data_IF_366346383953
#
_entry.id   IF_366346383953
#
_cell.length_a   1.000
_cell.length_b   1.000
_cell.length_c   1.000
_cell.angle_alpha   90.00
_cell.angle_beta   90.00
_cell.angle_gamma   90.00
#
_symmetry.space_group_name_H-M   'P 1'
#
loop_
_entity.id
_entity.type
_entity.pdbx_description
1 polymer ?
#
# COMPACT_ATOMS: atom_id res chain seq x y z
N UNK A 1 -64.93 63.87 -1.99
CA UNK A 1 -65.08 62.93 -2.03
C UNK A 1 -65.06 61.94 -2.88
N UNK A 2 -64.29 60.97 -2.45
CA UNK A 2 -64.00 59.34 -2.88
C UNK A 2 -62.97 59.90 -3.76
N UNK A 3 -61.47 59.57 -3.06
CA UNK A 3 -60.48 58.68 -4.18
C UNK A 3 -59.10 58.05 -3.30
N UNK A 4 -59.58 56.92 -2.74
CA UNK A 4 -59.58 55.52 -3.34
C UNK A 4 -57.51 55.86 -2.60
N UNK A 5 -57.59 54.07 -1.72
CA UNK A 5 -55.95 53.75 -1.23
C UNK A 5 -55.20 52.97 -1.99
N UNK A 6 -53.53 53.53 -1.81
CA UNK A 6 -52.60 53.34 -2.35
C UNK A 6 -52.17 52.29 -1.63
N UNK A 7 -52.52 51.14 -2.04
CA UNK A 7 -51.91 49.73 -1.81
C UNK A 7 -50.34 50.14 -1.93
N UNK A 8 -49.21 48.93 -0.91
CA UNK A 8 -47.87 49.25 -0.79
C UNK A 8 -47.76 47.39 -1.47
N UNK A 9 -47.09 47.30 -2.51
CA UNK A 9 -46.79 45.97 -2.86
C UNK A 9 -45.33 45.71 -2.29
N UNK A 10 -44.83 45.30 -1.48
CA UNK A 10 -43.64 44.48 -0.74
C UNK A 10 -42.82 43.73 -1.85
N UNK A 11 -42.35 44.24 -2.99
CA UNK A 11 -41.41 42.92 -3.91
C UNK A 11 -40.45 42.55 -2.62
N UNK A 12 -40.53 41.39 -1.95
CA UNK A 12 -39.49 40.32 -1.73
C UNK A 12 -39.01 39.97 -2.94
N UNK A 13 -37.49 40.03 -2.28
CA UNK A 13 -36.68 39.50 -3.80
C UNK A 13 -37.51 37.97 -4.28
N UNK A 14 -37.10 37.23 -5.16
CA UNK A 14 -37.61 36.05 -5.83
C UNK A 14 -36.57 34.60 -4.53
N UNK A 15 -36.80 33.86 -4.03
CA UNK A 15 -36.35 33.12 -3.43
C UNK A 15 -35.92 32.38 -4.46
N UNK A 16 -34.68 31.89 -3.89
CA UNK A 16 -33.62 31.17 -4.61
C UNK A 16 -34.18 29.30 -4.53
N UNK A 17 -34.06 28.59 -5.89
CA UNK A 17 -34.62 27.51 -5.40
C UNK A 17 -34.04 26.60 -4.52
N UNK A 18 -34.72 26.18 -3.59
CA UNK A 18 -34.04 25.18 -2.52
C UNK A 18 -34.10 23.80 -3.05
N UNK A 19 -33.29 23.69 -3.85
CA UNK A 19 -32.37 22.86 -4.67
C UNK A 19 -31.07 22.77 -4.94
N UNK A 20 -30.35 22.63 -3.70
CA UNK A 20 -28.93 22.16 -3.13
C UNK A 20 -29.61 20.86 -2.27
N UNK A 21 -30.13 20.21 -3.12
CA UNK A 21 -30.28 18.73 -2.03
C UNK A 21 -29.07 18.39 -1.62
N UNK A 22 -29.11 18.17 -0.47
CA UNK A 22 -27.90 17.15 0.16
C UNK A 22 -27.74 16.61 -0.56
N UNK A 23 -26.63 15.78 -1.45
CA UNK A 23 -26.17 15.17 -1.87
C UNK A 23 -25.75 14.20 -0.75
N UNK A 24 -26.25 12.85 -0.53
CA UNK A 24 -26.22 12.28 0.66
C UNK A 24 -24.32 11.72 0.56
N UNK A 25 -24.06 12.86 1.50
CA UNK A 25 -22.36 12.89 1.34
C UNK A 25 -22.11 11.51 2.37
N UNK A 26 -21.88 10.42 1.94
CA UNK A 26 -21.45 8.86 2.34
C UNK A 26 -20.51 8.79 3.39
N UNK A 27 -20.60 7.96 4.34
CA UNK A 27 -20.23 7.88 5.43
C UNK A 27 -18.23 7.77 5.32
N UNK A 28 -17.97 7.19 3.96
CA UNK A 28 -17.41 7.10 3.21
C UNK A 28 -15.98 8.03 3.00
N UNK A 29 -16.72 9.18 2.91
CA UNK A 29 -15.86 10.78 2.93
C UNK A 29 -15.46 11.63 3.95
N UNK A 30 -16.10 11.14 5.10
CA UNK A 30 -16.01 11.83 6.73
C UNK A 30 -15.13 10.53 7.26
N UNK A 31 -15.02 8.98 6.66
CA UNK A 31 -14.23 8.81 7.31
C UNK A 31 -12.62 8.63 7.21
N UNK A 32 -11.73 8.24 7.91
CA UNK A 32 -10.42 8.45 7.99
C UNK A 32 -9.74 6.89 8.75
N UNK A 33 -8.81 6.81 7.54
CA UNK A 33 -7.49 5.57 7.75
C UNK A 33 -7.41 5.75 8.72
N UNK A 34 -6.27 5.10 10.07
CA UNK A 34 -5.88 5.00 11.07
C UNK A 34 -4.70 5.20 10.38
N UNK A 35 -3.50 5.54 11.12
CA UNK A 35 -2.04 6.37 11.01
C UNK A 35 -1.16 5.08 10.28
N UNK A 36 -1.55 4.15 11.04
CA UNK A 36 -1.02 2.92 10.56
C UNK A 36 -1.12 1.72 9.18
N UNK A 37 -2.33 2.31 8.59
CA UNK A 37 -3.22 2.34 7.33
C UNK A 37 -3.23 3.25 6.53
N UNK A 38 -2.53 4.27 6.44
CA UNK A 38 -2.23 5.97 5.52
C UNK A 38 -1.79 5.16 4.05
N UNK A 39 -2.31 5.77 3.18
CA UNK A 39 -1.90 5.44 1.78
C UNK A 39 -0.49 5.44 1.67
N UNK A 40 0.33 4.40 0.79
CA UNK A 40 1.43 4.76 0.91
C UNK A 40 2.62 4.14 2.01
N UNK A 41 1.87 4.10 2.77
CA UNK A 41 2.67 3.35 4.07
C UNK A 41 3.20 2.14 3.47
N UNK A 42 3.93 0.91 4.62
CA UNK A 42 4.39 -0.25 3.94
C UNK A 42 3.28 -1.13 4.04
N UNK A 43 2.45 -1.49 5.09
CA UNK A 43 1.41 -2.15 5.51
C UNK A 43 -0.21 -1.92 4.32
N UNK A 44 -0.19 -0.49 4.28
CA UNK A 44 -1.39 -0.45 3.52
C UNK A 44 -1.22 -0.34 1.78
N UNK A 45 -0.13 -0.05 1.53
CA UNK A 45 0.77 -0.64 0.02
C UNK A 45 0.21 -2.09 -0.49
N UNK A 46 0.85 -2.81 1.14
CA UNK A 46 1.04 -4.19 0.79
C UNK A 46 -0.92 -5.06 0.48
N UNK A 47 -1.61 -4.61 1.36
CA UNK A 47 -2.96 -4.98 1.30
C UNK A 47 -3.71 -4.83 0.09
N UNK A 48 -3.42 -3.08 -0.01
CA UNK A 48 -4.47 -2.46 -1.19
C UNK A 48 -3.93 -2.91 -2.41
N UNK A 49 -1.88 -3.39 -2.77
CA UNK A 49 -1.93 -3.97 -3.88
C UNK A 49 -1.88 -5.60 -4.08
N UNK A 50 -2.91 -6.13 -2.79
CA UNK A 50 -3.60 -7.80 -3.29
C UNK A 50 -5.04 -7.51 -3.60
N UNK A 51 -5.61 -6.18 -3.28
CA UNK A 51 -6.88 -5.98 -4.03
C UNK A 51 -7.18 -6.73 -5.38
N UNK A 52 -7.99 -6.74 -5.68
CA UNK A 52 -8.50 -7.82 -7.08
C UNK A 52 -9.07 -6.71 -8.15
N UNK A 53 -9.46 -5.47 -7.93
CA UNK A 53 -9.80 -4.45 -8.67
C UNK A 53 -8.10 -3.66 -9.12
N UNK A 54 -7.61 -3.75 -7.97
CA UNK A 54 -5.96 -2.67 -7.70
C UNK A 54 -5.38 -3.56 -8.62
N UNK A 55 -5.36 -5.09 -8.84
CA UNK A 55 -4.68 -5.82 -9.31
C UNK A 55 -4.89 -5.98 -11.18
N UNK A 56 -6.39 -5.49 -11.17
CA UNK A 56 -7.11 -5.29 -12.82
C UNK A 56 -6.72 -4.32 -13.15
N UNK A 57 -6.14 -2.97 -12.53
CA UNK A 57 -5.51 -1.92 -12.80
C UNK A 57 -4.11 -1.62 -13.27
N UNK A 58 -3.38 -2.21 -12.86
CA UNK A 58 -2.04 -2.50 -12.66
C UNK A 58 -1.96 -2.99 -13.51
N UNK A 59 -2.61 -4.32 -14.24
CA UNK A 59 -2.46 -5.28 -15.13
C UNK A 59 -2.67 -5.12 -16.60
N UNK A 60 -4.01 -4.25 -16.57
CA UNK A 60 -4.51 -3.67 -17.45
C UNK A 60 -3.60 -2.69 -18.21
N UNK A 61 -2.64 -1.92 -17.31
CA UNK A 61 -1.83 -0.91 -17.77
C UNK A 61 -0.32 -1.25 -18.43
N UNK A 62 -0.17 -2.35 -17.58
CA UNK A 62 1.39 -2.88 -17.86
C UNK A 62 1.22 -3.96 -19.08
N UNK A 63 0.01 -4.54 -19.35
CA UNK A 63 0.01 -5.89 -20.28
C UNK A 63 -0.85 -5.60 -21.14
N UNK A 64 -2.11 -4.55 -20.75
CA UNK A 64 -3.25 -5.30 -21.27
C UNK A 64 -4.70 -5.28 -20.67
N UNK A 65 -5.98 -4.83 -21.58
CA UNK A 65 -6.71 -5.19 -20.83
C UNK A 65 -7.12 -6.30 -20.99
N UNK A 66 -6.95 -7.32 -21.94
CA UNK A 66 -7.23 -8.66 -22.07
C UNK A 66 -6.40 -9.81 -20.75
N UNK A 67 -5.58 -9.02 -20.05
CA UNK A 67 -4.22 -9.49 -18.98
C UNK A 67 -5.04 -9.50 -17.79
N UNK A 68 -6.20 -8.99 -17.75
CA UNK A 68 -6.43 -8.27 -16.35
C UNK A 68 -6.98 -9.46 -15.08
N UNK A 69 -7.62 -10.33 -16.04
CA UNK A 69 -8.30 -11.81 -14.93
C UNK A 69 -7.01 -13.05 -15.28
N UNK A 70 -5.71 -12.94 -15.90
CA UNK A 70 -4.87 -13.54 -16.20
C UNK A 70 -4.10 -14.11 -15.11
N UNK A 71 -3.79 -12.99 -14.01
CA UNK A 71 -2.84 -12.18 -13.01
C UNK A 71 -2.98 -13.03 -11.60
N UNK A 72 -2.49 -13.59 -10.64
CA UNK A 72 -2.48 -13.40 -9.03
C UNK A 72 -1.64 -13.27 -8.54
N UNK A 73 -1.80 -12.62 -7.48
CA UNK A 73 -0.78 -12.45 -6.17
C UNK A 73 0.24 -13.90 -5.64
N UNK A 74 1.09 -13.37 -5.31
CA UNK A 74 2.12 -15.20 -4.99
C UNK A 74 3.20 -14.57 -3.98
N UNK A 75 3.71 -15.64 -3.34
CA UNK A 75 4.53 -15.26 -1.83
C UNK A 75 6.02 -14.21 -2.35
N UNK A 76 6.02 -13.94 -1.32
CA UNK A 76 7.05 -12.44 -1.78
C UNK A 76 8.53 -12.99 -0.86
N UNK A 77 8.79 -14.05 -0.17
CA UNK A 77 9.38 -14.92 0.44
C UNK A 77 10.84 -15.29 -0.45
N UNK A 78 11.91 -14.56 -0.04
CA UNK A 78 13.11 -15.10 -1.77
C UNK A 78 13.74 -16.43 -0.44
N UNK A 79 14.48 -17.26 -0.83
CA UNK A 79 15.71 -17.95 -0.66
C UNK A 79 16.73 -17.99 0.66
N UNK A 80 16.95 -16.25 0.47
CA UNK A 80 17.51 -15.49 1.35
C UNK A 80 17.37 -14.54 2.48
N UNK A 81 15.85 -15.14 2.62
CA UNK A 81 15.57 -14.50 3.64
C UNK A 81 14.78 -12.84 3.80
N UNK A 82 15.23 -12.55 2.37
CA UNK A 82 14.45 -11.11 2.31
C UNK A 82 13.07 -11.45 1.53
N UNK A 83 12.30 -10.12 1.70
CA UNK A 83 10.85 -9.96 1.52
C UNK A 83 10.72 -8.90 0.09
N UNK A 84 9.96 -9.21 -0.96
CA UNK A 84 9.53 -8.24 -1.75
C UNK A 84 8.21 -7.83 -1.32
N UNK A 85 7.88 -6.24 -1.61
CA UNK A 85 6.58 -6.06 -1.53
C UNK A 85 5.18 -6.82 -1.80
N UNK A 86 5.02 -6.64 -3.44
CA UNK A 86 3.79 -7.38 -4.00
C UNK A 86 4.70 -7.73 -5.42
N UNK A 87 3.95 -9.42 -5.50
CA UNK A 87 4.28 -10.23 -7.01
C UNK A 87 3.25 -10.81 -7.15
N UNK A 88 2.96 -9.88 -8.58
CA UNK A 88 2.10 -10.57 -9.39
C UNK A 88 2.32 -11.60 -10.61
N UNK A 89 1.88 -12.81 -10.85
CA UNK A 89 2.54 -13.93 -12.04
C UNK A 89 0.72 -14.31 -12.47
N UNK A 90 0.97 -14.99 -13.70
CA UNK A 90 -0.02 -15.49 -14.28
C UNK A 90 -0.41 -16.29 -13.45
N UNK A 91 -1.97 -17.09 -13.67
CA UNK A 91 -2.07 -18.09 -12.85
C UNK A 91 -1.81 -18.94 -13.39
N UNK A 92 -2.47 -19.57 -14.84
CA UNK A 92 -1.89 -20.58 -15.51
C UNK A 92 -0.40 -20.03 -16.70
N UNK A 93 0.58 -20.53 -16.35
CA UNK A 93 1.89 -20.12 -16.38
C UNK A 93 2.36 -20.82 -17.92
N UNK A 94 1.68 -22.34 -18.18
CA UNK A 94 1.54 -22.93 -19.50
C UNK A 94 0.93 -22.67 -20.95
N UNK A 95 -0.02 -21.64 -20.18
CA UNK A 95 -0.70 -21.02 -21.64
C UNK A 95 -0.54 -19.57 -21.45
N UNK A 96 -0.22 -19.17 -20.79
CA UNK A 96 0.36 -17.47 -20.55
C UNK A 96 1.65 -17.73 -20.94
N UNK A 97 2.66 -18.17 -22.12
CA UNK A 97 3.86 -18.20 -21.77
C UNK A 97 4.54 -17.02 -21.77
N UNK A 98 3.98 -15.96 -22.50
CA UNK A 98 4.57 -14.70 -22.81
C UNK A 98 4.40 -13.70 -22.10
N UNK A 99 3.48 -13.90 -20.89
CA UNK A 99 3.40 -13.28 -19.86
C UNK A 99 3.96 -12.84 -18.88
N UNK A 100 5.07 -11.52 -18.68
CA UNK A 100 6.03 -11.88 -17.70
C UNK A 100 5.63 -11.45 -16.09
N UNK A 101 5.89 -12.35 -15.22
CA UNK A 101 5.56 -12.10 -13.56
C UNK A 101 6.14 -10.26 -13.12
N UNK A 102 5.51 -9.72 -12.57
CA UNK A 102 5.10 -7.86 -12.62
C UNK A 102 5.37 -8.08 -10.56
N UNK A 103 7.12 -7.70 -10.64
CA UNK A 103 7.75 -7.14 -9.24
C UNK A 103 7.11 -5.86 -8.86
N UNK A 104 6.34 -5.60 -7.71
CA UNK A 104 6.22 -4.46 -7.30
C UNK A 104 7.12 -3.61 -5.94
N UNK A 105 7.39 -2.60 -5.66
CA UNK A 105 7.94 -1.99 -4.48
C UNK A 105 7.23 -1.15 -4.43
N UNK A 106 7.31 -0.11 -2.96
CA UNK A 106 6.47 0.64 -2.15
C UNK A 106 7.74 1.65 -1.57
N UNK A 107 8.26 2.27 -1.61
CA UNK A 107 9.30 2.90 -0.84
C UNK A 107 9.19 4.19 -1.07
N UNK A 108 9.27 5.01 0.66
CA UNK A 108 9.26 6.42 0.54
C UNK A 108 10.96 7.02 -0.33
N UNK A 109 11.66 6.22 -0.26
CA UNK A 109 12.90 7.22 -0.89
C UNK A 109 13.56 5.68 -2.42
N UNK A 110 13.84 5.97 -2.99
CA UNK A 110 14.14 5.39 -4.19
C UNK A 110 15.97 5.48 -4.21
N UNK A 111 16.78 4.52 -3.27
CA UNK A 111 18.26 5.36 -3.15
C UNK A 111 19.01 4.21 -3.55
N UNK A 112 20.24 3.90 -3.93
CA UNK A 112 21.16 3.22 -4.43
C UNK A 112 21.07 1.83 -3.76
N UNK A 113 20.51 1.45 -2.39
CA UNK A 113 20.48 0.25 -1.78
C UNK A 113 18.70 -0.13 -1.99
N UNK A 114 18.11 0.67 -2.33
CA UNK A 114 16.77 0.47 -2.51
C UNK A 114 16.79 -0.67 -4.14
N UNK A 115 17.54 0.21 -5.52
CA UNK A 115 17.65 -0.28 -6.67
C UNK A 115 18.36 -1.73 -6.52
N UNK A 116 19.67 -1.71 -5.60
CA UNK A 116 20.18 -2.76 -5.30
C UNK A 116 19.27 -4.23 -5.18
N UNK A 117 18.11 -3.57 -4.16
CA UNK A 117 17.34 -5.02 -3.26
C UNK A 117 16.14 -5.09 -4.65
N UNK A 118 15.59 -4.12 -5.40
CA UNK A 118 15.10 -4.41 -6.68
C UNK A 118 15.70 -5.30 -7.61
N UNK A 119 17.06 -4.92 -7.74
CA UNK A 119 17.54 -6.25 -8.38
C UNK A 119 17.84 -7.54 -7.82
N UNK A 120 18.68 -7.39 -6.80
CA UNK A 120 17.90 -8.64 -6.06
C UNK A 120 17.00 -9.47 -6.27
N UNK A 121 15.87 -9.07 -5.87
CA UNK A 121 14.29 -9.57 -6.01
C UNK A 121 14.11 -10.16 -7.61
N UNK A 122 14.16 -9.57 -8.15
CA UNK A 122 14.22 -9.71 -9.74
C UNK A 122 14.98 -10.41 -10.17
N UNK A 123 15.92 -10.82 -9.86
CA UNK A 123 17.27 -12.37 -9.87
C UNK A 123 16.75 -13.31 -9.33
N UNK A 124 16.26 -12.83 -8.52
CA UNK A 124 15.03 -14.50 -7.18
C UNK A 124 14.41 -14.84 -8.32
N UNK A 125 13.26 -14.07 -8.79
CA UNK A 125 12.35 -13.93 -9.79
C UNK A 125 12.87 -14.73 -10.81
N UNK A 126 13.59 -14.49 -11.19
CA UNK A 126 14.27 -14.99 -12.54
C UNK A 126 14.76 -16.35 -12.09
N UNK A 127 15.47 -16.91 -10.95
CA UNK A 127 16.01 -18.08 -10.29
C UNK A 127 14.81 -19.13 -9.99
N UNK A 128 13.36 -18.66 -9.33
CA UNK A 128 12.17 -19.64 -9.02
C UNK A 128 11.63 -19.68 -9.92
N UNK A 129 11.45 -19.31 -11.03
CA UNK A 129 10.63 -19.20 -11.98
C UNK A 129 11.18 -19.69 -13.58
N UNK A 130 12.36 -19.95 -13.69
CA UNK A 130 12.95 -20.67 -15.16
C UNK A 130 12.85 -22.19 -15.01
N UNK A 131 13.16 -22.13 -15.98
CA UNK A 131 12.59 -24.00 -16.56
C UNK A 131 14.18 -24.39 -16.23
N UNK A 132 14.00 -25.80 -15.45
CA UNK A 132 15.12 -26.57 -15.06
C UNK A 132 15.50 -27.56 -16.16
N UNK A 133 15.55 -27.18 -17.34
CA UNK A 133 16.48 -27.65 -18.72
C UNK A 133 17.11 -26.95 -19.42
N UNK A 134 16.75 -25.77 -18.95
CA UNK A 134 17.52 -24.96 -20.19
C UNK A 134 18.72 -23.95 -19.57
N UNK A 135 19.93 -23.96 -20.31
CA UNK A 135 20.87 -23.26 -20.13
C UNK A 135 20.91 -21.82 -19.94
N UNK A 136 20.98 -21.08 -19.49
CA UNK A 136 21.19 -19.64 -19.05
C UNK A 136 22.58 -18.85 -19.63
N UNK A 137 22.44 -18.07 -20.79
CA UNK A 137 23.77 -16.98 -21.05
C UNK A 137 23.84 -15.92 -20.50
N UNK A 138 24.43 -14.80 -19.90
CA UNK A 138 24.37 -13.76 -19.74
C UNK A 138 23.60 -12.65 -20.28
N UNK A 139 22.69 -12.14 -20.30
CA UNK A 139 21.89 -10.69 -20.62
C UNK A 139 22.00 -10.18 -19.69
N UNK A 140 22.02 -8.96 -19.27
CA UNK A 140 22.01 -7.92 -18.33
C UNK A 140 20.33 -6.62 -18.29
N UNK A 141 19.68 -7.86 -17.89
CA UNK A 141 19.41 -9.04 -17.53
C UNK A 141 18.57 -9.39 -16.07
N UNK A 142 17.89 -8.41 -15.46
CA UNK A 142 16.99 -8.79 -14.27
C UNK A 142 15.34 -8.64 -14.82
N UNK A 143 14.68 -7.76 -15.55
CA UNK A 143 13.67 -7.41 -15.88
C UNK A 143 13.00 -6.95 -17.22
N UNK A 144 12.42 -7.50 -17.94
CA UNK A 144 11.46 -7.23 -19.17
C UNK A 144 11.79 -5.46 -19.19
N UNK A 145 11.63 -4.51 -18.35
CA UNK A 145 11.02 -3.37 -18.34
C UNK A 145 10.50 -2.69 -16.80
N UNK A 146 11.48 -1.78 -16.29
CA UNK A 146 11.46 -0.94 -15.15
C UNK A 146 10.68 0.02 -15.11
N UNK A 147 9.62 0.77 -14.62
CA UNK A 147 9.37 1.48 -14.39
C UNK A 147 9.24 2.51 -12.97
N UNK A 148 9.38 3.32 -12.85
CA UNK A 148 9.43 4.64 -11.82
C UNK A 148 8.49 5.47 -12.17
N UNK A 149 7.55 5.66 -10.64
CA UNK A 149 6.29 6.54 -10.30
C UNK A 149 6.37 7.04 -9.48
N UNK A 150 6.54 8.40 -9.72
CA UNK A 150 6.84 9.54 -8.56
C UNK A 150 5.73 10.51 -8.60
N UNK A 151 5.98 11.65 -7.27
CA UNK A 151 5.15 12.98 -7.84
C UNK A 151 5.21 13.62 -9.06
N UNK A 152 6.87 13.76 -9.25
CA UNK A 152 7.09 14.81 -10.39
C UNK A 152 6.53 13.95 -12.07
N UNK A 153 6.16 12.69 -11.73
CA UNK A 153 6.18 11.93 -13.48
C UNK A 153 4.46 12.39 -13.54
N UNK A 154 3.69 11.86 -12.05
CA UNK A 154 1.89 11.90 -12.47
C UNK A 154 1.91 13.40 -12.72
N UNK A 155 2.74 14.52 -12.35
CA UNK A 155 2.27 16.06 -11.96
C UNK A 155 1.50 16.32 -13.20
N UNK A 156 1.38 16.36 -14.31
CA UNK A 156 1.08 16.78 -15.43
C UNK A 156 -0.06 15.60 -16.09
N UNK A 157 -0.45 14.51 -15.72
CA UNK A 157 -1.18 13.62 -15.89
C UNK A 157 -2.75 13.85 -14.97
N UNK A 158 -2.25 14.42 -13.29
CA UNK A 158 -3.29 14.81 -12.88
C UNK A 158 -4.23 15.84 -13.28
N UNK A 159 -4.37 16.44 -14.31
CA UNK A 159 -5.20 17.35 -15.26
C UNK A 159 -6.13 17.05 -15.85
N UNK A 160 -6.16 15.41 -16.26
CA UNK A 160 -6.94 15.14 -17.21
C UNK A 160 -8.40 14.69 -15.99
N UNK A 161 -9.44 14.82 -17.06
CA UNK A 161 -10.66 14.44 -16.42
C UNK A 161 -11.23 13.36 -17.19
N UNK A 162 -11.75 12.31 -16.78
CA UNK A 162 -11.30 11.83 -15.56
C UNK A 162 -9.81 11.35 -15.32
N UNK A 163 -9.22 10.70 -14.30
CA UNK A 163 -7.89 10.35 -13.91
C UNK A 163 -7.70 8.93 -14.99
N UNK A 164 -6.53 8.45 -15.66
CA UNK A 164 -6.25 7.48 -16.18
C UNK A 164 -5.98 6.52 -14.55
N UNK A 165 -6.77 5.57 -14.56
CA UNK A 165 -6.77 4.38 -13.21
C UNK A 165 -5.21 4.20 -12.55
N UNK A 166 -4.11 4.00 -13.33
CA UNK A 166 -3.17 3.70 -12.66
C UNK A 166 -2.38 5.23 -12.13
N UNK A 167 -2.26 6.61 -12.71
CA UNK A 167 -1.91 7.69 -12.09
C UNK A 167 -2.98 7.93 -10.76
N UNK A 168 -4.39 7.68 -10.93
CA UNK A 168 -5.03 8.03 -9.82
C UNK A 168 -4.56 6.91 -8.17
N UNK A 169 -4.15 5.50 -9.07
CA UNK A 169 -3.43 4.60 -7.84
C UNK A 169 -1.90 5.69 -6.77
N UNK A 170 -1.15 6.08 -7.95
CA UNK A 170 -0.05 6.46 -7.66
C UNK A 170 -0.24 7.36 -7.25
N UNK A 171 -1.27 8.64 -7.67
CA UNK A 171 -1.56 9.69 -6.41
C UNK A 171 -2.09 9.60 -5.17
N UNK A 172 -2.81 7.87 -5.27
CA UNK A 172 -3.23 7.77 -4.07
C UNK A 172 -2.22 7.21 -2.77
N UNK A 173 -1.41 6.69 -3.73
CA UNK A 173 0.03 5.82 -2.75
C UNK A 173 0.88 7.39 -2.39
N UNK A 174 1.13 8.32 -3.10
CA UNK A 174 1.97 9.29 -2.92
C UNK A 174 1.68 10.38 -2.38
N UNK A 175 0.37 10.69 -2.15
CA UNK A 175 -0.25 11.73 -1.27
C UNK A 175 -0.31 11.14 -0.11
N UNK A 176 -0.45 9.77 -0.01
CA UNK A 176 -0.63 9.33 1.49
C UNK A 176 -1.64 10.16 2.61
N UNK A 177 -2.92 10.56 1.94
CA UNK A 177 -3.80 11.28 2.93
C UNK A 177 -4.79 10.12 3.77
N UNK A 178 -5.61 10.49 4.61
CA UNK A 178 -5.91 9.35 5.60
C UNK A 178 -7.34 9.54 5.26
N UNK A 179 -8.06 10.52 5.14
CA UNK A 179 -9.28 10.54 4.69
C UNK A 179 -9.69 11.32 3.09
N UNK A 180 -10.26 10.98 2.31
CA UNK A 180 -10.71 11.19 0.97
C UNK A 180 -11.09 12.47 0.97
N UNK A 181 -11.92 13.12 1.67
CA UNK A 181 -12.00 14.52 1.87
C UNK A 181 -10.98 15.72 1.37
N UNK A 182 -9.46 15.04 2.44
CA UNK A 182 -8.13 15.66 2.00
C UNK A 182 -7.27 15.36 1.33
N UNK A 183 -7.99 14.48 -0.13
CA UNK A 183 -7.04 14.63 -1.14
C UNK A 183 -7.48 15.29 -2.38
N UNK A 184 -6.84 15.70 -3.40
CA UNK A 184 -6.74 16.56 -4.30
C UNK A 184 -7.70 15.40 -4.94
N UNK A 185 -7.96 15.84 -6.30
CA UNK A 185 -8.81 14.91 -7.30
C UNK A 185 -9.83 13.99 -6.50
N UNK A 186 -10.64 13.83 -5.45
CA UNK A 186 -11.37 13.29 -4.64
C UNK A 186 -13.10 13.37 -5.62
N UNK A 187 -12.73 14.23 -6.48
CA UNK A 187 -13.82 13.72 -7.50
C UNK A 187 -13.96 12.72 -8.71
N UNK A 188 -12.69 12.03 -8.73
CA UNK A 188 -12.28 10.91 -9.85
C UNK A 188 -12.66 10.14 -8.88
N UNK A 189 -13.59 8.86 -9.89
CA UNK A 189 -14.42 7.75 -9.75
C UNK A 189 -13.37 6.63 -8.93
N UNK A 190 -11.81 6.53 -9.71
CA UNK A 190 -11.08 5.61 -9.13
C UNK A 190 -10.37 6.00 -7.65
N UNK A 191 -10.21 6.98 -7.05
CA UNK A 191 -9.62 7.74 -6.34
C UNK A 191 -10.88 7.35 -5.15
N UNK A 192 -12.08 7.23 -5.35
CA UNK A 192 -12.83 7.18 -4.47
C UNK A 192 -13.31 5.78 -4.03
N UNK A 193 -12.92 4.83 -5.32
CA UNK A 193 -13.06 3.29 -4.99
C UNK A 193 -12.01 3.19 -4.30
N UNK A 194 -10.58 3.45 -4.76
CA UNK A 194 -9.64 3.08 -3.36
C UNK A 194 -9.09 3.37 -2.11
N UNK A 195 -10.33 4.28 -1.94
CA UNK A 195 -10.56 4.99 -0.58
C UNK A 195 -11.55 3.58 -0.12
N UNK A 196 -12.63 3.36 -0.62
CA UNK A 196 -12.91 1.92 -0.02
C UNK A 196 -13.07 0.96 -0.26
N UNK A 197 -12.28 0.10 -1.26
CA UNK A 197 -11.23 -0.54 -0.95
C UNK A 197 -10.23 -0.53 0.47
N UNK A 198 -9.63 0.35 0.65
CA UNK A 198 -8.88 1.17 1.85
C UNK A 198 -9.65 0.52 2.96
N UNK A 199 -11.26 1.75 3.12
CA UNK A 199 -12.15 1.25 4.23
C UNK A 199 -12.30 -0.52 4.74
N UNK A 200 -12.66 -0.97 3.69
CA UNK A 200 -13.42 -2.28 3.46
C UNK A 200 -12.31 -3.23 3.75
N UNK A 201 -10.79 -3.07 3.86
CA UNK A 201 -9.67 -4.03 3.95
C UNK A 201 -9.57 -3.87 5.41
N UNK A 202 -9.86 -2.71 6.14
CA UNK A 202 -9.39 -2.53 7.28
C UNK A 202 -9.90 -2.17 8.71
N UNK A 203 -12.06 -2.21 7.97
CA UNK A 203 -13.25 -2.35 9.13
C UNK A 203 -13.13 -3.74 9.65
N UNK A 204 -12.40 -5.45 9.41
CA UNK A 204 -12.53 -6.65 10.27
C UNK A 204 -11.30 -6.06 11.67
N UNK A 205 -10.17 -5.60 11.60
CA UNK A 205 -9.34 -4.97 12.68
C UNK A 205 -9.51 -3.79 13.24
N UNK A 206 -10.26 -2.52 13.00
CA UNK A 206 -10.67 -1.68 13.77
C UNK A 206 -11.87 -1.93 14.88
N UNK A 207 -12.88 -3.07 13.59
CA UNK A 207 -13.86 -3.39 14.90
C UNK A 207 -13.53 -4.52 15.90
N UNK A 208 -12.63 -5.26 15.54
CA UNK A 208 -11.83 -6.03 16.21
C UNK A 208 -11.20 -5.06 17.59
N UNK A 209 -10.39 -4.13 16.78
CA UNK A 209 -9.87 -3.04 18.32
C UNK A 209 -10.62 -2.24 18.91
N UNK A 210 -11.69 -2.03 18.71
CA UNK A 210 -13.17 -1.49 19.11
C UNK A 210 -13.61 -2.11 20.31
N UNK A 211 -13.79 -3.87 19.69
CA UNK A 211 -14.11 -5.12 20.55
C UNK A 211 -13.36 -4.85 21.81
N UNK A 212 -11.42 -5.26 21.31
CA UNK A 212 -10.64 -5.65 22.22
C UNK A 212 -10.43 -4.33 23.65
N UNK A 213 -10.80 -3.21 23.48
CA UNK A 213 -10.98 -1.51 23.80
C UNK A 213 -12.09 -1.54 24.76
N UNK A 214 -13.38 -1.86 24.62
CA UNK A 214 -14.34 -2.36 25.22
C UNK A 214 -14.38 -3.14 26.38
N UNK A 215 -13.99 -4.57 25.61
CA UNK A 215 -13.34 -5.49 26.42
C UNK A 215 -12.53 -5.12 27.79
N UNK A 216 -11.61 -4.22 27.38
CA UNK A 216 -10.65 -3.65 28.12
C UNK A 216 -11.17 -2.94 29.48
N UNK A 217 -11.75 -1.97 29.07
CA UNK A 217 -12.60 -0.91 30.06
C UNK A 217 -13.65 -1.95 30.68
N UNK A 218 -14.49 -2.82 30.47
CA UNK A 218 -15.19 -3.62 31.29
C UNK A 218 -14.73 -4.30 32.25
N UNK A 219 -13.19 -4.99 31.84
CA UNK A 219 -12.58 -5.88 33.17
C UNK A 219 -11.52 -4.79 33.97
N UNK A 220 -11.40 -3.28 33.50
CA UNK A 220 -11.23 -2.29 34.28
C UNK A 220 -12.17 -1.58 35.57
N UNK A 221 -13.22 -1.22 34.74
CA UNK A 221 -14.24 -0.90 36.17
C UNK A 221 -14.24 -2.29 36.32
N UNK A 222 -14.75 -3.23 36.49
CA UNK A 222 -15.02 -4.36 37.33
C UNK A 222 -13.72 -5.21 38.48
N UNK A 223 -12.55 -4.58 37.87
CA UNK A 223 -11.74 -4.46 38.85
C UNK A 223 -11.41 -3.46 39.43
N UNK A 224 -11.79 -2.12 39.00
CA UNK A 224 -11.26 -1.02 39.89
C UNK A 224 -12.63 -1.20 41.14
N UNK A 225 -13.68 -1.49 41.02
CA UNK A 225 -15.29 -0.99 41.73
C UNK A 225 -15.06 -2.23 42.37
N UNK A 226 -14.34 -3.52 42.32
CA UNK A 226 -14.25 -4.59 43.40
C UNK A 226 -12.95 -4.60 44.30
N UNK A 227 -12.12 -3.54 43.90
CA UNK A 227 -10.58 -3.11 45.06
C UNK A 227 -11.50 -2.20 45.81
N UNK A 228 -12.23 -1.10 45.31
CA UNK A 228 -12.92 -0.15 45.79
C UNK A 228 -13.83 -0.53 46.93
N UNK A 229 -14.50 -1.53 46.61
CA UNK A 229 -15.28 -2.03 47.83
C UNK A 229 -15.13 -2.91 48.63
N UNK A 230 -13.78 -3.33 48.15
CA UNK A 230 -13.29 -4.30 49.09
C UNK A 230 -12.68 -3.39 50.47
N UNK A 231 -12.08 -1.90 49.66
CA UNK A 231 -11.77 -0.95 50.70
C UNK A 231 -12.61 -0.44 51.33
N UNK A 232 -13.83 -0.31 51.02
CA UNK A 232 -15.26 -0.09 51.55
C UNK A 232 -15.41 -0.86 52.98
N UNK A 233 -14.84 -2.29 52.47
CA UNK A 233 -15.50 -3.24 53.76
C UNK A 233 -14.61 -3.31 54.97
N UNK A 234 -13.35 -3.47 54.46
CA UNK A 234 -12.22 -2.80 55.89
C UNK A 234 -11.92 -1.49 56.11
N UNK A 235 -13.11 -0.47 55.52
CA UNK A 235 -13.10 0.72 56.38
C UNK A 235 -14.00 0.68 57.47
N UNK A 236 -15.03 -0.35 57.33
CA UNK A 236 -16.38 -0.46 58.12
C UNK A 236 -15.56 -1.48 59.28
N UNK A 237 -14.65 -2.24 59.17
CA UNK A 237 -13.90 -2.95 60.72
C UNK A 237 -13.13 -2.12 61.24
N UNK A 238 -13.35 -1.39 62.18
CA UNK A 238 -12.78 -0.71 63.11
C UNK A 238 -11.73 -1.45 64.15
N UNK A 239 -11.85 -2.84 64.61
CA UNK A 239 -11.26 -3.09 65.42
C UNK A 239 -10.14 -3.73 65.58
N UNK A 240 -9.52 -3.52 64.40
CA UNK A 240 -8.10 -4.01 64.33
C UNK A 240 -6.79 -2.94 63.11
N UNK A 241 -7.10 -2.03 63.66
CA UNK A 241 -6.48 -0.90 63.51
C UNK A 241 -4.88 -1.01 62.68
N UNK A 242 -3.93 -1.94 62.67
CA UNK A 242 -2.76 -1.61 62.49
C UNK A 242 -2.79 -2.55 60.87
N UNK A 243 -3.34 -3.62 61.04
CA UNK A 243 -3.53 -4.52 59.93
C UNK A 243 -4.31 -4.15 58.56
N UNK A 244 -5.36 -3.86 58.97
CA UNK A 244 -6.31 -2.89 58.21
C UNK A 244 -5.97 -1.76 57.83
N UNK A 245 -4.96 -0.94 58.12
CA UNK A 245 -4.46 -0.25 57.57
C UNK A 245 -3.61 -0.61 56.59
N UNK A 246 -2.52 -1.37 56.58
CA UNK A 246 -1.96 -1.94 55.92
C UNK A 246 -1.98 -2.45 54.77
N UNK A 247 -3.70 -3.21 54.77
CA UNK A 247 -4.50 -3.66 54.11
C UNK A 247 -5.09 -2.68 52.67
N UNK A 248 -5.09 -1.38 53.14
CA UNK A 248 -6.07 -0.15 52.66
C UNK A 248 -4.99 0.38 51.45
N UNK A 249 -3.88 0.74 52.39
CA UNK A 249 -2.28 1.44 51.94
C UNK A 249 -2.23 0.45 50.61
N UNK A 250 -2.38 -1.10 50.70
CA UNK A 250 -1.57 -1.78 49.24
C UNK A 250 -3.10 -2.18 48.33
N UNK A 251 -4.06 -1.50 48.61
CA UNK A 251 -5.52 -1.32 47.69
C UNK A 251 -5.44 -0.46 46.92
N UNK A 252 -4.89 1.10 48.12
CA UNK A 252 -4.58 2.13 47.01
C UNK A 252 -3.65 2.28 46.03
N UNK A 253 -2.24 1.13 46.12
CA UNK A 253 -1.32 1.12 45.36
C UNK A 253 -1.65 0.38 44.40
N UNK A 254 -2.81 -0.81 44.06
CA UNK A 254 -3.11 -1.63 43.23
C UNK A 254 -3.96 -0.92 42.65
N UNK A 255 -5.09 0.27 43.28
CA UNK A 255 -5.76 1.30 42.49
C UNK A 255 -4.86 1.86 41.42
N UNK A 256 -3.68 3.02 42.19
CA UNK A 256 -3.03 3.47 41.30
C UNK A 256 -2.48 2.63 40.09
N UNK A 257 -1.87 1.75 40.12
CA UNK A 257 -1.28 1.17 39.19
C UNK A 257 -2.34 0.90 38.28
N UNK A 258 -3.69 0.36 38.73
CA UNK A 258 -4.41 0.03 37.52
C UNK A 258 -4.95 1.28 36.82
N UNK A 259 -5.74 2.35 37.31
CA UNK A 259 -5.23 3.70 36.72
C UNK A 259 -3.81 4.16 36.04
N UNK A 260 -2.88 4.06 35.88
CA UNK A 260 -2.13 4.10 35.39
C UNK A 260 -2.15 3.53 34.09
N UNK A 261 -1.95 1.99 34.44
CA UNK A 261 -2.42 0.92 33.29
C UNK A 261 -3.48 1.37 32.21
N UNK A 262 -4.55 2.23 32.67
CA UNK A 262 -5.82 2.76 31.66
C UNK A 262 -5.53 3.76 31.06
N UNK A 263 -5.18 4.78 32.38
CA UNK A 263 -4.12 6.06 31.36
C UNK A 263 -3.38 5.85 30.32
N UNK A 264 -2.22 4.76 30.60
CA UNK A 264 -1.07 4.45 29.70
C UNK A 264 -1.98 4.10 28.31
N UNK A 265 -2.95 3.45 28.31
CA UNK A 265 -3.40 2.45 27.15
C UNK A 265 -4.33 3.87 26.24
N UNK A 266 -5.08 4.55 26.69
CA UNK A 266 -5.61 5.80 25.72
C UNK A 266 -4.93 6.96 25.45
N UNK A 267 -4.33 7.12 26.59
CA UNK A 267 -2.96 8.37 25.90
C UNK A 267 -2.04 7.95 24.50
N UNK A 268 -2.03 6.54 24.55
CA UNK A 268 -1.29 6.18 23.07
C UNK A 268 -2.54 6.15 22.08
N UNK A 269 -3.63 6.08 21.93
CA UNK A 269 -4.74 5.85 21.35
C UNK A 269 -4.81 7.86 20.83
N UNK A 270 -4.57 9.01 21.80
CA UNK A 270 -5.07 10.50 21.53
C UNK A 270 -4.09 10.96 21.03
N UNK A 271 -2.37 10.20 21.29
CA UNK A 271 -1.51 10.90 20.34
C UNK A 271 -1.57 11.13 18.53
N UNK A 272 -1.99 12.26 18.06
CA UNK A 272 -1.85 12.50 16.56
C UNK A 272 -0.69 12.65 16.41
N UNK A 273 -0.51 11.78 15.30
CA UNK A 273 1.49 11.72 14.91
C UNK A 273 1.54 12.99 14.17
N UNK A 274 1.54 13.97 14.29
CA UNK A 274 1.88 15.03 13.81
C UNK A 274 3.05 15.90 14.99
N UNK A 275 4.00 14.76 14.87
CA UNK A 275 5.20 14.72 15.36
C UNK A 275 6.49 14.94 14.16
N UNK A 276 6.73 16.50 14.09
CA UNK A 276 8.33 16.56 13.23
C UNK A 276 9.13 15.79 13.68
N UNK A 277 9.55 14.63 12.57
CA UNK A 277 10.86 13.81 12.80
C UNK A 277 12.16 14.80 12.52
N UNK A 278 12.79 15.16 13.23
CA UNK A 278 13.86 15.52 13.80
C UNK A 278 15.01 14.49 13.79
N UNK A 279 15.80 14.66 12.82
CA UNK A 279 16.81 13.32 13.22
C UNK A 279 18.26 13.62 14.17
N UNK A 280 17.85 12.56 15.25
CA UNK A 280 18.55 12.56 16.26
C UNK A 280 20.04 12.06 15.60
N UNK A 281 20.96 12.60 16.49
CA UNK A 281 22.28 12.33 16.47
C UNK A 281 23.30 11.16 17.24
N UNK A 282 24.09 10.40 16.59
CA UNK A 282 24.58 9.41 17.50
C UNK A 282 25.14 9.82 18.73
N UNK A 283 24.40 9.34 19.49
CA UNK A 283 24.90 9.37 21.19
C UNK A 283 25.82 8.26 21.28
N UNK A 284 27.12 7.78 20.75
CA UNK A 284 27.62 6.70 21.21
C UNK A 284 28.01 6.56 22.49
N UNK A 285 27.84 4.96 22.56
CA UNK A 285 28.14 4.28 24.07
C UNK A 285 29.89 4.50 24.19
N UNK A 286 30.74 5.02 25.07
CA UNK A 286 31.98 4.73 25.18
C UNK A 286 32.62 4.78 26.79
N UNK A 287 33.13 3.54 27.49
CA UNK A 287 33.73 3.57 28.14
C UNK A 287 34.64 2.37 27.95
N UNK A 288 36.24 2.77 28.17
CA UNK A 288 36.88 2.36 28.43
C UNK A 288 38.42 3.34 28.33
N UNK A 289 39.30 3.28 29.43
CA UNK A 289 40.40 3.98 29.26
C UNK A 289 41.28 2.99 29.20
N UNK A 290 42.34 2.64 28.74
CA UNK A 290 43.88 2.42 29.07
C UNK A 290 44.80 3.20 27.65
N UNK A 291 45.69 3.85 28.21
CA UNK A 291 47.47 3.49 27.46
C UNK A 291 47.16 4.00 25.92
N UNK A 292 48.29 4.98 26.02
CA UNK A 292 49.01 5.66 24.82
C UNK A 292 50.18 4.51 24.54
N UNK A 293 50.21 4.81 23.54
CA UNK A 293 51.74 4.77 22.88
C UNK A 293 51.66 5.81 20.96
N UNK A 294 53.36 6.32 20.99
CA UNK A 294 53.50 7.47 20.41
C UNK A 294 53.85 6.66 18.90
N UNK A 295 53.77 7.43 17.58
CA UNK A 295 54.62 7.78 16.81
C UNK A 295 53.72 8.74 15.82
N UNK A 296 54.41 9.83 15.34
CA UNK A 296 53.70 10.50 13.92
C UNK A 296 55.18 10.64 13.28
N UNK A 297 54.60 10.40 11.83
CA UNK A 297 55.16 10.28 10.17
C UNK A 297 54.51 11.34 9.37
N UNK A 298 54.58 12.43 9.02
CA UNK A 298 53.99 13.05 7.91
C UNK A 298 54.29 12.44 5.97
N UNK A 299 54.14 12.71 5.22
CA UNK A 299 53.67 13.47 4.60
C UNK A 299 52.59 13.18 3.13
N UNK A 300 52.32 13.96 2.50
CA UNK A 300 51.08 13.77 1.43
C UNK A 300 52.11 13.87 -0.29
N UNK A 301 51.29 13.61 -1.23
CA UNK A 301 51.53 13.53 -2.62
C UNK A 301 50.48 13.83 -3.40
N UNK A 302 50.19 14.73 -3.90
CA UNK A 302 49.82 15.26 -5.01
C UNK A 302 48.96 14.44 -6.00
N UNK A 303 47.37 14.99 -6.51
CA UNK A 303 46.74 15.02 -7.15
C UNK A 303 48.00 14.75 -8.99
N UNK A 304 46.82 14.09 -9.34
CA UNK A 304 47.27 14.12 -10.92
C UNK A 304 46.44 13.99 -11.90
N UNK A 305 46.76 14.87 -12.54
CA UNK A 305 45.51 15.98 -14.13
C UNK A 305 45.86 15.58 -15.10
N UNK A 306 44.83 14.72 -15.75
CA UNK A 306 45.47 14.75 -17.46
C UNK A 306 44.17 14.54 -18.06
N UNK A 307 44.24 14.57 -19.70
CA UNK A 307 43.46 15.98 -20.05
C UNK A 307 41.73 15.10 -20.76
N UNK A 308 40.91 16.10 -21.51
CA UNK A 308 40.38 16.08 -22.67
C UNK A 308 40.65 16.43 -23.56
N UNK A 309 40.41 15.71 -24.61
CA UNK A 309 40.68 15.81 -26.16
C UNK A 309 38.92 16.16 -26.84
N UNK A 310 39.02 16.73 -27.86
CA UNK A 310 38.14 17.58 -28.47
C UNK A 310 37.72 16.41 -30.19
N UNK A 311 36.47 16.75 -30.27
CA UNK A 311 35.96 17.13 -31.51
C UNK A 311 36.48 16.51 -32.55
N UNK A 312 36.23 16.03 -33.88
CA UNK A 312 36.10 15.82 -34.78
C UNK A 312 34.83 15.42 -35.45
N UNK A 313 34.11 16.09 -36.10
CA UNK A 313 32.99 16.31 -36.96
C UNK A 313 33.19 15.77 -38.52
N UNK A 314 32.64 14.60 -39.27
CA UNK A 314 32.21 14.85 -40.62
C UNK A 314 31.35 13.80 -41.11
N UNK A 315 29.95 14.66 -41.91
CA UNK A 315 28.96 14.08 -42.99
C UNK A 315 28.83 12.41 -43.27
N UNK A 316 27.73 12.37 -43.70
CA UNK A 316 26.58 11.70 -44.60
C UNK A 316 27.96 11.21 -45.77
N UNK A 317 27.38 9.73 -46.55
CA UNK A 317 26.43 9.97 -47.34
C UNK A 317 25.67 8.73 -47.68
N UNK A 318 24.56 8.69 -48.72
CA UNK A 318 24.15 7.44 -48.83
C UNK A 318 24.14 6.64 -50.26
N UNK A 319 23.69 5.20 -50.22
CA UNK A 319 23.47 5.04 -51.76
C UNK A 319 22.90 3.33 -51.41
N UNK A 320 21.86 3.42 -52.20
CA UNK A 320 21.37 1.78 -52.36
C UNK A 320 21.78 1.95 -54.30
N UNK A 321 21.28 0.60 -54.52
CA UNK A 321 20.37 0.92 -55.92
C UNK A 321 19.20 -0.62 -55.68
N UNK A 322 18.53 -0.69 -56.61
CA UNK A 322 17.90 -1.88 -56.93
C UNK A 322 18.31 -2.69 -57.93
N UNK A 323 18.18 -4.19 -58.33
CA UNK A 323 16.66 -4.82 -58.55
C UNK A 323 16.84 -5.94 -57.92
N UNK A 324 16.31 -7.29 -58.96
CA UNK A 324 15.02 -7.61 -59.20
C UNK A 324 13.94 -9.19 -59.58
N UNK A 325 12.93 -9.03 -59.58
CA UNK A 325 12.29 -10.46 -59.86
C UNK A 325 12.51 -11.91 -59.89
N UNK A 326 11.71 -12.78 -59.90
CA UNK A 326 10.28 -12.90 -60.79
C UNK A 326 9.36 -14.15 -60.13
N UNK A 327 8.28 -14.63 -60.80
CA UNK A 327 7.48 -16.02 -60.68
C UNK A 327 7.13 -16.71 -59.53
N UNK A 328 6.33 -17.82 -58.96
CA UNK A 328 4.81 -17.92 -59.86
C UNK A 328 4.10 -18.06 -58.99
N UNK A 329 2.76 -18.26 -58.72
CA UNK A 329 1.34 -18.51 -59.49
C UNK A 329 0.62 -19.74 -59.37
N UNK A 330 -0.34 -19.13 -59.14
CA UNK A 330 -1.46 -20.28 -58.87
C UNK A 330 -2.13 -20.81 -57.28
N UNK A 331 -3.01 -21.39 -56.77
CA UNK A 331 -4.48 -21.17 -57.32
C UNK A 331 -5.17 -21.78 -56.60
N UNK A 332 -6.92 -21.76 -56.18
CA UNK A 332 -7.79 -22.64 -55.64
C UNK A 332 -7.89 -23.28 -54.42
N UNK A 333 -8.67 -23.35 -53.45
CA UNK A 333 -10.23 -23.46 -53.53
C UNK A 333 -10.47 -24.61 -53.12
N UNK A 334 -11.13 -24.76 -51.87
CA UNK A 334 -12.41 -25.44 -52.32
C UNK A 334 -13.28 -25.84 -50.85
N UNK A 335 -14.39 -25.83 -50.48
CA UNK A 335 -15.23 -25.81 -49.16
C UNK A 335 -15.75 -27.29 -48.20
N UNK A 336 -15.73 -26.74 -47.17
CA UNK A 336 -16.86 -27.82 -45.94
C UNK A 336 -16.79 -28.80 -45.63
N UNK A 337 -16.74 -28.84 -44.47
CA UNK A 337 -17.61 -29.56 -43.68
C UNK A 337 -18.08 -31.08 -42.76
N UNK A 338 -19.04 -31.29 -42.27
CA UNK A 338 -19.10 -32.58 -41.74
C UNK A 338 -18.42 -33.50 -40.34
N UNK A 339 -19.20 -33.09 -38.97
CA UNK A 339 -19.21 -33.98 -38.32
C UNK A 339 -19.72 -35.25 -37.89
N UNK A 340 -19.76 -36.55 -37.40
CA UNK A 340 -19.64 -36.49 -35.88
C UNK A 340 -18.68 -37.33 -35.77
N UNK A 341 -18.25 -37.98 -34.25
CA UNK A 341 -19.06 -39.13 -33.68
C UNK A 341 -19.08 -39.14 -32.12
N UNK A 342 -19.78 -39.91 -31.71
CA UNK A 342 -19.66 -39.97 -30.17
C UNK A 342 -20.11 -41.56 -30.13
N UNK A 343 -19.17 -41.51 -28.69
CA UNK A 343 -20.09 -42.87 -27.82
C UNK A 343 -19.38 -42.95 -25.96
N UNK A 344 -20.15 -42.63 -25.38
CA UNK A 344 -20.21 -42.71 -23.52
C UNK A 344 -19.31 -44.30 -23.34
N UNK A 345 -18.53 -44.25 -22.25
CA UNK A 345 -18.87 -45.37 -21.38
C UNK A 345 -18.53 -44.16 -19.79
N UNK A 346 -19.65 -45.24 -18.99
CA UNK A 346 -19.74 -44.71 -16.99
C UNK A 346 -18.65 -45.15 -16.69
N UNK A 347 -17.83 -44.41 -15.45
CA UNK A 347 -17.94 -45.33 -13.90
C UNK A 347 -18.09 -44.07 -13.25
N UNK A 348 -19.57 -43.99 -11.95
CA UNK A 348 -19.03 -43.18 -10.60
C UNK A 348 -18.52 -43.92 -9.65
N UNK A 349 -17.96 -42.88 -8.90
CA UNK A 349 -17.23 -43.34 -7.70
C UNK A 349 -18.30 -42.98 -6.43
N UNK A 350 -18.38 -43.81 -5.19
CA UNK A 350 -19.49 -43.72 -4.61
C UNK A 350 -17.78 -43.46 -3.47
N UNK A 351 -18.20 -42.42 -2.49
CA UNK A 351 -17.72 -42.19 -1.03
C UNK A 351 -18.64 -42.33 0.04
N UNK A 352 -18.52 -43.45 0.31
CA UNK A 352 -19.21 -43.86 2.20
C UNK A 352 -18.65 -43.32 3.16
N UNK A 353 -18.83 -42.14 4.00
CA UNK A 353 -18.54 -41.78 5.24
C UNK A 353 -18.76 -42.68 6.48
N UNK A 354 -17.52 -42.50 7.57
CA UNK A 354 -18.14 -42.89 8.88
C UNK A 354 -16.65 -42.83 9.22
N UNK A 355 -16.34 -41.74 10.35
CA UNK A 355 -16.30 -41.77 11.63
C UNK A 355 -16.55 -40.95 12.46
#
# INVERSE_FOLDING_TARGET
VSHKLRGNDFLLPPLLPSTFAMEHCSEDFLFSLPPKYTPGTDLMSKLILNDDEVIKIIVSTLIGIDACSKYVTRPTEWPNFKRSDVLYCPFNRKEFKNHPPILIEVQYSADMNFFRRLMDYSLSICKYYKFPYAKNLPCTGWAKACFLINKQTITNHLKSKPLEAMVALAHFLIEGKSALINIDRRDDQTIQTLYRIAKHIISPEIEKEETNSAAFEKLYFCAFNGLNRTKEILLENQDMETTTKRAIDCLDDHMTALNEIHRKRFAAISSDPTGTITPDHDTALTTISSETNVVSTSSPVNVSTMPKENDTTLTQSASTPTSSSSHDTLAASSSAAIMPNASTVNVPISIRGTT
#
